data_IF_487199008220
#
_entry.id   IF_487199008220
#
_cell.length_a   1.000
_cell.length_b   1.000
_cell.length_c   1.000
_cell.angle_alpha   90.00
_cell.angle_beta   90.00
_cell.angle_gamma   90.00
#
_symmetry.space_group_name_H-M   'P 1'
#
loop_
_entity.id
_entity.type
_entity.pdbx_description
1 polymer ?
#
# COMPACT_ATOMS: atom_id res chain seq x y z
N UNK A 1 -13.89 -10.57 -39.50
CA UNK A 1 -13.25 -11.34 -38.30
C UNK A 1 -12.56 -10.67 -37.41
N UNK A 2 -12.08 -9.83 -36.76
CA UNK A 2 -11.60 -8.90 -35.90
C UNK A 2 -10.61 -10.09 -34.86
N UNK A 3 -9.22 -9.79 -34.89
CA UNK A 3 -8.02 -10.88 -34.08
C UNK A 3 -8.49 -10.09 -32.68
N UNK A 4 -9.13 -10.65 -32.05
CA UNK A 4 -9.21 -9.77 -30.56
C UNK A 4 -7.77 -9.94 -30.20
N UNK A 5 -7.59 -8.37 -29.61
CA UNK A 5 -6.07 -8.25 -28.87
C UNK A 5 -6.15 -8.91 -27.87
N UNK A 6 -4.79 -9.69 -27.77
CA UNK A 6 -4.37 -10.44 -26.60
C UNK A 6 -4.20 -9.35 -25.47
N UNK A 7 -4.97 -9.39 -24.19
CA UNK A 7 -4.23 -8.42 -23.13
C UNK A 7 -3.19 -8.72 -22.98
N UNK A 8 -2.67 -7.47 -22.54
CA UNK A 8 -1.52 -7.53 -21.48
C UNK A 8 -1.16 -7.40 -20.07
N UNK A 9 -0.52 -7.78 -19.45
CA UNK A 9 0.16 -7.42 -17.74
C UNK A 9 1.63 -6.41 -18.09
N UNK A 10 2.29 -6.44 -18.90
CA UNK A 10 3.36 -5.76 -18.85
C UNK A 10 2.89 -3.90 -19.00
N UNK A 11 3.56 -3.72 -18.21
CA UNK A 11 3.41 -1.75 -18.55
C UNK A 11 4.55 -0.97 -18.72
N UNK A 12 4.38 -0.16 -19.68
CA UNK A 12 5.60 0.96 -19.96
C UNK A 12 5.56 2.26 -18.67
N UNK A 13 6.81 2.50 -18.48
CA UNK A 13 7.22 3.74 -17.80
C UNK A 13 5.88 5.05 -17.81
N UNK A 14 5.49 5.29 -18.56
CA UNK A 14 4.83 6.30 -18.75
C UNK A 14 3.41 5.83 -18.20
N UNK A 15 2.66 4.57 -18.34
CA UNK A 15 1.76 4.04 -17.22
C UNK A 15 1.88 3.71 -16.23
N UNK A 16 3.20 3.38 -15.84
CA UNK A 16 3.75 3.05 -14.45
C UNK A 16 3.28 5.06 -13.64
N UNK A 17 4.27 5.86 -14.01
CA UNK A 17 3.85 7.19 -14.07
C UNK A 17 2.72 7.40 -13.67
N UNK A 18 1.91 7.71 -15.18
CA UNK A 18 0.46 8.08 -14.40
C UNK A 18 -0.41 7.59 -13.51
N UNK A 19 -0.91 5.61 -12.99
CA UNK A 19 -1.10 5.58 -12.10
C UNK A 19 -0.50 5.92 -11.28
N UNK A 20 1.00 6.28 -10.88
CA UNK A 20 1.43 6.33 -9.36
C UNK A 20 0.62 7.56 -9.22
N UNK A 21 1.03 8.79 -10.33
CA UNK A 21 0.44 10.23 -9.90
C UNK A 21 -1.27 10.11 -9.55
N UNK A 22 -1.61 9.39 -10.70
CA UNK A 22 -3.36 9.42 -10.28
C UNK A 22 -3.53 8.60 -8.77
N UNK A 23 -3.27 7.11 -8.36
CA UNK A 23 -3.44 6.66 -7.09
C UNK A 23 -3.08 7.10 -6.04
N UNK A 24 -1.33 7.85 -6.02
CA UNK A 24 -1.08 8.06 -4.83
C UNK A 24 -0.17 9.13 -4.83
N UNK A 25 -0.56 10.15 -6.27
CA UNK A 25 0.51 11.71 -6.13
C UNK A 25 -0.24 12.23 -4.97
N UNK A 26 -1.38 12.94 -4.57
CA UNK A 26 -1.98 13.06 -3.43
C UNK A 26 -1.39 12.87 -2.50
N UNK A 27 -1.70 11.37 -2.13
CA UNK A 27 -1.08 10.86 -0.89
C UNK A 27 0.64 11.20 -0.28
N UNK A 28 1.41 10.96 -1.32
CA UNK A 28 2.94 11.26 -1.79
C UNK A 28 2.74 13.06 -1.17
N UNK A 29 2.26 13.61 -1.59
CA UNK A 29 2.45 15.11 -1.85
C UNK A 29 1.88 15.40 -0.13
N UNK A 30 0.86 15.21 0.40
CA UNK A 30 1.13 15.37 1.78
C UNK A 30 1.94 14.78 2.53
N UNK A 31 2.48 13.44 2.44
CA UNK A 31 3.57 13.07 3.14
C UNK A 31 4.67 13.87 2.94
N UNK A 32 4.87 14.03 1.93
CA UNK A 32 6.36 15.32 1.73
C UNK A 32 6.37 16.77 2.40
N UNK A 33 4.90 17.14 2.42
CA UNK A 33 4.74 18.32 2.72
C UNK A 33 4.81 18.33 4.62
N UNK A 34 4.10 16.92 5.29
CA UNK A 34 4.24 16.84 6.68
C UNK A 34 5.87 16.52 6.75
N UNK A 35 6.72 16.25 6.12
CA UNK A 35 7.96 15.79 6.43
C UNK A 35 8.84 17.43 6.44
N UNK A 36 8.44 18.31 4.99
CA UNK A 36 8.97 19.50 4.87
C UNK A 36 8.44 20.84 6.50
N UNK A 37 7.39 20.64 6.85
CA UNK A 37 6.92 21.07 7.75
C UNK A 37 6.96 20.82 9.39
N UNK A 38 8.47 19.63 9.28
CA UNK A 38 8.13 19.06 10.65
C UNK A 38 7.53 18.51 11.76
N UNK A 39 6.70 17.32 10.61
CA UNK A 39 5.90 16.80 11.28
C UNK A 39 4.80 17.45 12.35
N UNK A 40 3.85 18.69 11.68
CA UNK A 40 3.15 19.31 12.40
C UNK A 40 2.14 18.77 12.77
N UNK A 41 2.12 18.99 14.60
CA UNK A 41 0.84 18.27 15.58
C UNK A 41 -0.04 18.85 14.49
N UNK A 42 -1.16 17.57 14.38
CA UNK A 42 -2.00 17.52 13.64
C UNK A 42 -3.50 17.43 14.34
N UNK A 43 -4.35 18.62 14.49
CA UNK A 43 -5.87 18.61 15.57
C UNK A 43 -6.52 17.61 15.48
N UNK A 44 -5.91 15.95 16.07
CA UNK A 44 -6.81 14.82 15.97
C UNK A 44 -6.05 13.87 15.62
N UNK A 45 -6.16 12.77 15.71
CA UNK A 45 -5.81 11.31 15.34
C UNK A 45 -6.32 10.95 13.92
N UNK A 46 -6.90 9.97 14.18
CA UNK A 46 -7.59 9.05 12.97
C UNK A 46 -9.20 9.18 13.71
N UNK A 47 -10.27 9.83 12.55
CA UNK A 47 -11.37 9.57 12.87
C UNK A 47 -12.36 9.41 11.53
N UNK A 48 -13.67 8.79 11.74
CA UNK A 48 -14.50 8.51 11.25
C UNK A 48 -14.24 9.08 9.42
N UNK A 49 -14.53 10.23 9.42
CA UNK A 49 -14.74 11.32 8.66
C UNK A 49 -13.06 11.56 7.85
N UNK A 50 -12.18 11.46 8.12
CA UNK A 50 -11.44 11.01 7.61
C UNK A 50 -10.81 9.50 6.95
N UNK A 51 -11.64 8.52 7.39
CA UNK A 51 -10.93 7.60 7.22
C UNK A 51 -12.18 6.91 6.15
N UNK A 52 -13.24 7.76 5.73
CA UNK A 52 -14.27 7.26 4.94
C UNK A 52 -13.79 8.19 3.65
N UNK A 53 -12.77 9.72 4.16
CA UNK A 53 -12.46 10.28 3.18
C UNK A 53 -11.49 8.89 2.24
N UNK A 54 -10.75 8.72 2.45
CA UNK A 54 -9.61 7.86 2.30
C UNK A 54 -10.34 6.57 1.06
N UNK A 55 -11.56 6.14 2.26
CA UNK A 55 -12.26 5.20 1.34
C UNK A 55 -12.61 5.56 0.55
N UNK A 56 -13.25 6.79 -0.22
CA UNK A 56 -14.41 7.79 -1.29
C UNK A 56 -13.15 7.89 -2.37
N UNK A 57 -11.70 8.15 -1.52
CA UNK A 57 -10.80 8.48 -2.47
C UNK A 57 -9.73 7.33 -3.48
N UNK A 58 -9.96 6.58 -2.59
CA UNK A 58 -9.07 4.99 -3.25
C UNK A 58 -10.53 4.37 -4.00
N UNK A 59 -11.56 4.32 -3.70
CA UNK A 59 -12.54 4.01 -4.73
C UNK A 59 -12.72 4.92 -5.70
N UNK A 60 -12.78 6.15 -6.06
CA UNK A 60 -12.95 6.89 -7.35
C UNK A 60 -11.50 6.53 -8.40
N UNK A 61 -10.60 6.37 -7.18
CA UNK A 61 -8.91 6.90 -8.65
C UNK A 61 -8.84 5.27 -8.41
N UNK A 62 -9.40 3.96 -7.81
CA UNK A 62 -9.40 2.78 -8.66
C UNK A 62 -9.94 2.59 -9.65
N UNK A 63 -11.37 3.29 -9.27
CA UNK A 63 -12.05 3.20 -10.51
C UNK A 63 -11.97 4.09 -12.15
N UNK A 64 -10.93 4.91 -11.85
CA UNK A 64 -10.44 5.90 -13.01
C UNK A 64 -9.00 4.87 -13.50
N UNK A 65 -8.94 4.51 -12.61
CA UNK A 65 -7.15 3.92 -12.95
C UNK A 65 -7.44 2.82 -14.20
N UNK A 66 -8.45 1.92 -13.17
CA UNK A 66 -8.99 0.57 -13.70
C UNK A 66 -9.49 0.75 -15.13
N UNK A 67 -10.56 1.75 -15.36
CA UNK A 67 -10.85 2.35 -16.85
C UNK A 67 -9.38 2.89 -17.53
N UNK A 68 -8.87 4.09 -17.28
CA UNK A 68 -8.05 4.29 -17.82
C UNK A 68 -6.68 2.90 -18.59
N UNK A 69 -6.53 1.39 -17.38
CA UNK A 69 -5.65 0.63 -17.92
C UNK A 69 -6.61 -0.32 -18.90
N UNK A 70 -7.44 -0.37 -18.92
CA UNK A 70 -8.49 -1.21 -19.66
C UNK A 70 -8.45 -0.61 -21.12
N UNK A 71 -9.00 0.78 -21.30
CA UNK A 71 -8.85 1.32 -22.46
C UNK A 71 -7.60 1.58 -23.25
N UNK A 72 -6.35 1.02 -22.62
CA UNK A 72 -5.05 0.99 -23.13
C UNK A 72 -4.42 -1.12 -23.10
N UNK A 73 -5.86 -1.57 -22.79
CA UNK A 73 -5.68 -2.92 -23.38
C UNK A 73 -4.80 -3.35 -22.36
N UNK A 74 -4.66 -3.41 -21.46
CA UNK A 74 -4.17 -3.79 -19.75
C UNK A 74 -5.48 -5.17 -19.38
N UNK A 75 -4.98 -6.24 -18.72
CA UNK A 75 -5.88 -7.25 -18.07
C UNK A 75 -5.85 -7.12 -16.78
N UNK A 76 -7.06 -6.04 -16.84
CA UNK A 76 -7.51 -5.86 -15.20
C UNK A 76 -8.28 -6.67 -14.73
N UNK A 77 -8.03 -7.81 -15.13
CA UNK A 77 -9.28 -9.17 -14.38
C UNK A 77 -8.07 -9.40 -13.52
N UNK A 78 -6.53 -9.41 -13.98
CA UNK A 78 -5.05 -10.10 -13.59
C UNK A 78 -4.86 -9.08 -12.24
N UNK A 79 -5.75 -8.44 -12.14
CA UNK A 79 -5.50 -7.20 -10.76
C UNK A 79 -6.54 -7.93 -9.63
N UNK A 80 -7.44 -8.64 -9.89
CA UNK A 80 -8.06 -8.85 -8.96
C UNK A 80 -7.57 -9.48 -7.84
N UNK A 81 -7.72 -9.64 -6.65
CA UNK A 81 -7.61 -10.33 -5.50
C UNK A 81 -8.70 -11.84 -5.55
N UNK A 82 -7.96 -12.65 -5.48
CA UNK A 82 -8.54 -13.98 -5.21
C UNK A 82 -8.71 -14.90 -4.18
N UNK A 83 -9.05 -14.95 -3.49
CA UNK A 83 -9.14 -15.23 -1.62
C UNK A 83 -9.36 -16.55 -2.25
N UNK A 84 -8.58 -17.60 -1.07
CA UNK A 84 -8.30 -18.98 -1.00
C UNK A 84 -8.29 -19.28 0.59
N UNK A 85 -8.65 -20.31 0.82
CA UNK A 85 -8.31 -20.86 2.80
C UNK A 85 -6.90 -20.99 2.51
N UNK A 86 -6.22 -21.39 1.69
CA UNK A 86 -4.77 -21.61 1.61
C UNK A 86 -4.09 -20.40 1.66
N UNK A 87 -4.75 -19.19 0.56
CA UNK A 87 -3.58 -18.02 0.57
C UNK A 87 -4.23 -17.55 1.97
N UNK A 88 -5.58 -17.68 2.19
CA UNK A 88 -5.68 -16.57 3.68
C UNK A 88 -5.09 -17.41 4.77
N UNK A 89 -4.69 -18.69 4.72
CA UNK A 89 -3.60 -19.03 5.72
C UNK A 89 -2.14 -18.68 5.84
N UNK A 90 -1.41 -18.19 4.34
CA UNK A 90 -0.21 -17.50 3.88
C UNK A 90 -0.35 -16.28 4.55
N UNK A 91 -1.54 -15.51 4.09
CA UNK A 91 -1.77 -13.95 4.50
C UNK A 91 -1.50 -13.76 6.06
N UNK A 92 -1.90 -14.65 7.04
CA UNK A 92 -1.71 -14.65 8.33
C UNK A 92 -0.61 -14.47 8.67
N UNK A 93 0.40 -15.73 8.10
CA UNK A 93 1.85 -15.89 8.15
C UNK A 93 2.52 -14.51 7.64
N UNK A 94 2.10 -14.20 6.18
CA UNK A 94 2.88 -12.93 5.78
C UNK A 94 2.45 -11.73 6.63
N UNK A 95 1.44 -11.24 7.12
CA UNK A 95 1.30 -10.42 8.52
C UNK A 95 2.51 -10.48 9.82
N UNK A 96 2.52 -11.67 10.21
CA UNK A 96 3.19 -12.22 11.10
C UNK A 96 5.08 -11.59 10.87
N UNK A 97 5.08 -12.18 9.59
CA UNK A 97 6.57 -11.97 8.97
C UNK A 97 6.86 -10.40 8.74
N UNK A 98 5.81 -9.97 7.99
CA UNK A 98 6.00 -8.41 7.47
C UNK A 98 6.41 -7.39 9.18
N UNK A 99 5.71 -7.83 10.03
CA UNK A 99 5.59 -7.06 11.11
C UNK A 99 6.93 -7.19 12.33
N UNK A 100 7.46 -8.20 12.02
CA UNK A 100 9.22 -8.40 12.28
C UNK A 100 9.95 -7.88 11.69
N UNK A 101 9.71 -8.42 10.49
CA UNK A 101 10.54 -7.16 9.31
C UNK A 101 10.69 -5.78 9.47
N UNK A 102 9.38 -5.58 9.44
CA UNK A 102 9.35 -3.74 10.04
C UNK A 102 9.95 -3.45 11.18
N UNK A 103 9.71 -4.11 12.84
CA UNK A 103 9.90 -4.39 13.82
C UNK A 103 11.57 -4.48 13.38
N UNK A 104 12.37 -5.08 13.12
CA UNK A 104 13.87 -5.12 13.11
C UNK A 104 13.88 -4.04 12.02
N UNK A 105 13.63 -3.45 11.07
CA UNK A 105 13.99 -2.02 10.28
C UNK A 105 13.56 -1.07 11.17
N UNK A 106 13.42 -0.55 11.93
CA UNK A 106 13.15 0.57 13.03
C UNK A 106 14.22 -0.05 13.80
N UNK A 107 14.37 -0.96 14.85
CA UNK A 107 15.31 -1.46 15.95
C UNK A 107 16.48 -0.73 15.53
N UNK A 108 17.04 -0.87 14.43
CA UNK A 108 18.80 0.21 14.41
C UNK A 108 18.49 1.37 14.52
N UNK A 109 17.63 2.20 14.50
CA UNK A 109 17.38 3.05 14.72
C UNK A 109 16.89 3.80 15.94
N UNK A 110 16.30 2.82 16.47
CA UNK A 110 15.27 3.42 17.53
C UNK A 110 15.85 3.89 18.72
N UNK A 111 17.39 4.10 19.10
CA UNK A 111 17.65 4.74 20.46
C UNK A 111 17.76 6.06 20.45
N UNK A 112 17.27 6.64 21.32
CA UNK A 112 17.39 8.34 21.60
C UNK A 112 16.46 9.09 20.71
N UNK A 113 15.37 8.08 20.21
CA UNK A 113 14.36 8.70 19.45
C UNK A 113 13.24 9.77 20.10
N UNK A 114 13.08 10.51 19.76
CA UNK A 114 11.34 11.20 20.45
C UNK A 114 10.17 10.12 19.67
N UNK A 115 9.43 10.64 20.17
CA UNK A 115 7.95 9.76 20.20
C UNK A 115 7.63 9.83 18.48
N UNK A 116 7.54 9.04 17.45
CA UNK A 116 7.16 8.79 16.10
C UNK A 116 5.83 9.85 16.14
N UNK A 117 5.58 10.57 15.08
CA UNK A 117 3.99 11.27 14.65
C UNK A 117 3.18 9.91 14.88
N UNK A 118 3.37 8.82 13.78
CA UNK A 118 2.27 7.42 13.56
C UNK A 118 2.08 7.24 15.10
N UNK A 119 2.72 7.57 16.07
CA UNK A 119 1.94 6.92 17.81
C UNK A 119 1.36 7.71 18.44
N UNK A 120 1.71 9.57 17.93
CA UNK A 120 0.63 10.49 18.66
C UNK A 120 -0.38 10.50 17.75
N UNK A 121 -0.68 10.03 16.51
CA UNK A 121 -2.04 10.06 15.70
C UNK A 121 -2.31 8.84 16.12
N UNK A 122 -2.33 7.80 16.22
CA UNK A 122 -2.99 6.31 16.68
C UNK A 122 -3.05 6.86 18.22
N UNK A 123 -2.34 7.40 19.24
CA UNK A 123 -3.34 7.74 20.44
C UNK A 123 -4.49 8.88 20.47
N UNK A 124 -4.18 9.63 19.66
CA UNK A 124 -5.32 10.76 19.63
C UNK A 124 -6.56 10.18 18.69
N UNK A 125 -6.54 8.65 18.23
CA UNK A 125 -7.58 8.64 17.16
C UNK A 125 -8.76 8.38 18.05
N UNK A 126 -10.11 8.41 17.39
CA UNK A 126 -11.45 8.28 17.48
C UNK A 126 -11.87 7.91 16.46
N UNK A 127 -11.71 7.01 15.96
CA UNK A 127 -12.39 6.17 14.66
C UNK A 127 -12.89 5.31 15.38
N UNK A 128 -13.90 4.29 14.76
CA UNK A 128 -15.09 3.52 15.34
C UNK A 128 -14.41 2.28 14.59
N UNK A 129 -14.77 1.23 14.93
CA UNK A 129 -14.45 -0.52 14.79
C UNK A 129 -15.15 -0.70 13.17
N UNK A 130 -16.12 -0.03 13.04
CA UNK A 130 -17.26 -0.29 11.68
C UNK A 130 -15.67 0.33 10.46
N UNK A 131 -15.73 1.26 10.95
CA UNK A 131 -15.32 2.07 9.74
C UNK A 131 -13.67 2.13 10.00
N UNK A 132 -12.91 1.52 10.51
CA UNK A 132 -11.45 0.75 10.41
C UNK A 132 -11.66 -0.55 9.93
N UNK A 133 -12.30 -1.30 9.97
CA UNK A 133 -13.18 -2.69 8.88
C UNK A 133 -13.07 -2.00 7.70
N UNK A 134 -13.75 -1.30 7.16
CA UNK A 134 -13.97 -0.85 5.95
C UNK A 134 -13.31 -0.31 5.24
N UNK A 135 -12.04 0.71 6.22
CA UNK A 135 -10.98 1.53 5.49
C UNK A 135 -9.91 0.38 5.19
N UNK A 136 -9.78 -0.75 6.33
CA UNK A 136 -8.86 -2.07 6.10
C UNK A 136 -9.28 -2.48 4.66
N UNK A 137 -10.02 -3.12 4.39
CA UNK A 137 -10.73 -3.82 3.25
C UNK A 137 -10.47 -2.88 1.87
N UNK A 138 -11.12 -1.73 1.85
CA UNK A 138 -10.50 -0.82 0.74
C UNK A 138 -9.28 -0.79 0.40
N UNK A 139 -8.27 -0.08 1.27
CA UNK A 139 -6.63 0.65 1.42
C UNK A 139 -5.57 -0.69 1.09
N UNK A 140 -5.93 -1.71 1.90
CA UNK A 140 -5.48 -2.81 1.92
C UNK A 140 -5.57 -3.43 0.60
N UNK A 141 -6.45 -3.48 0.15
CA UNK A 141 -6.93 -3.79 -1.34
C UNK A 141 -6.07 -2.85 -2.48
N UNK A 142 -6.58 -1.82 -2.30
CA UNK A 142 -6.05 -0.62 -3.18
C UNK A 142 -4.44 -0.39 -3.79
N UNK A 143 -3.52 -0.61 -2.20
CA UNK A 143 -2.33 -0.50 -2.35
C UNK A 143 -1.79 -1.46 -2.60
N UNK A 144 -2.12 -2.65 -2.71
CA UNK A 144 -1.63 -3.85 -2.76
C UNK A 144 -1.85 -4.34 -4.32
N UNK A 145 -3.19 -3.64 -5.05
CA UNK A 145 -3.30 -4.49 -6.31
C UNK A 145 -2.74 -2.98 -7.54
N UNK A 146 -2.47 -1.87 -6.66
CA UNK A 146 -1.79 -0.82 -7.81
C UNK A 146 -0.22 -1.33 -7.72
N UNK A 147 0.33 -1.30 -5.89
CA UNK A 147 1.64 -2.19 -5.84
C UNK A 147 2.25 -2.77 -6.65
N UNK A 148 1.78 -3.91 -5.96
CA UNK A 148 2.03 -5.43 -6.49
C UNK A 148 1.83 -5.76 -7.40
N UNK A 149 0.08 -5.64 -7.62
CA UNK A 149 -0.30 -6.10 -8.68
C UNK A 149 -0.41 -5.75 -10.44
N UNK A 150 0.05 -4.04 -9.82
CA UNK A 150 -0.03 -3.41 -11.63
C UNK A 150 1.55 -3.15 -11.39
N UNK A 151 1.98 -2.12 -10.89
CA UNK A 151 3.17 -1.51 -10.64
C UNK A 151 4.52 -2.66 -10.67
N UNK A 152 4.73 -3.37 -9.50
CA UNK A 152 5.65 -4.73 -9.50
C UNK A 152 5.30 -5.47 -10.80
N UNK A 153 4.21 -6.43 -10.95
CA UNK A 153 4.13 -7.18 -12.23
C UNK A 153 4.10 -6.33 -13.28
N UNK A 154 3.60 -5.20 -13.46
CA UNK A 154 3.83 -4.69 -14.79
C UNK A 154 5.80 -4.22 -15.44
N UNK A 155 6.10 -3.95 -13.89
CA UNK A 155 7.50 -3.60 -14.54
C UNK A 155 8.47 -4.89 -14.48
N UNK A 156 8.37 -5.88 -14.36
CA UNK A 156 8.71 -7.17 -14.17
C UNK A 156 9.72 -7.65 -15.37
N UNK A 157 9.42 -7.42 -16.66
CA UNK A 157 10.17 -7.14 -17.78
C UNK A 157 11.49 -6.43 -17.92
N UNK A 158 11.35 -5.46 -16.95
CA UNK A 158 12.64 -4.27 -16.74
C UNK A 158 13.73 -5.05 -15.69
N UNK A 159 13.32 -6.08 -15.24
CA UNK A 159 14.08 -6.79 -14.08
C UNK A 159 13.86 -5.97 -12.67
N UNK A 160 13.66 -7.78 -12.14
CA UNK A 160 12.89 -7.38 -10.55
C UNK A 160 13.45 -6.16 -9.65
N UNK A 161 14.66 -5.49 -9.84
CA UNK A 161 15.48 -4.42 -8.80
C UNK A 161 14.77 -3.10 -9.49
N UNK A 162 13.81 -2.95 -10.78
CA UNK A 162 13.20 -1.85 -11.24
C UNK A 162 11.85 -1.95 -10.80
N UNK A 163 11.22 -3.18 -10.97
CA UNK A 163 10.30 -3.41 -10.12
C UNK A 163 9.63 -3.68 -8.98
N UNK A 164 10.92 -4.08 -7.85
CA UNK A 164 10.83 -4.01 -6.67
C UNK A 164 11.47 -2.24 -6.25
N UNK A 165 12.14 -2.10 -6.90
CA UNK A 165 12.26 -0.43 -6.02
C UNK A 165 11.78 0.69 -6.65
N UNK A 166 10.77 0.88 -7.57
CA UNK A 166 9.52 1.21 -7.77
C UNK A 166 8.50 1.52 -7.12
N UNK A 167 7.75 0.25 -6.53
CA UNK A 167 7.07 -0.22 -6.00
C UNK A 167 7.58 -0.08 -4.20
N UNK A 168 8.68 0.06 -3.83
CA UNK A 168 9.45 0.07 -2.76
C UNK A 168 9.47 2.17 -2.50
N UNK A 169 9.84 2.66 -3.66
CA UNK A 169 9.80 3.99 -3.49
C UNK A 169 8.53 4.66 -3.08
N UNK A 170 7.11 3.52 -4.05
CA UNK A 170 5.78 4.26 -4.13
C UNK A 170 5.28 4.31 -2.69
N UNK A 171 5.58 3.00 -1.75
CA UNK A 171 5.35 3.18 -0.86
C UNK A 171 5.45 3.98 0.50
N UNK A 172 7.10 4.08 0.42
CA UNK A 172 7.49 4.63 1.28
C UNK A 172 7.28 5.86 1.27
N UNK A 173 7.42 6.49 0.35
CA UNK A 173 7.31 7.99 -0.28
C UNK A 173 5.31 8.61 0.30
N UNK A 174 4.73 7.68 0.24
CA UNK A 174 3.44 8.41 0.76
C UNK A 174 3.04 7.74 2.17
N UNK A 175 4.34 7.53 2.99
CA UNK A 175 4.13 6.70 4.56
C UNK A 175 5.10 7.77 5.60
N UNK A 176 5.83 8.65 4.42
CA UNK A 176 6.95 9.35 5.28
C UNK A 176 6.69 10.31 6.32
N UNK A 177 5.15 10.78 6.29
CA UNK A 177 4.47 11.43 7.41
C UNK A 177 4.31 10.69 8.88
N UNK A 178 4.83 9.58 8.63
CA UNK A 178 4.95 8.62 9.89
C UNK A 178 5.87 8.88 10.81
N UNK A 179 6.80 9.43 10.45
CA UNK A 179 8.04 9.60 10.77
C UNK A 179 9.23 8.68 9.95
N UNK A 180 10.60 9.01 11.22
CA UNK A 180 11.72 8.20 10.28
C UNK A 180 11.42 6.52 10.73
N UNK A 181 11.08 6.51 12.10
CA UNK A 181 10.97 5.20 12.01
C UNK A 181 9.57 4.47 11.36
N UNK A 182 8.78 5.13 11.30
CA UNK A 182 7.47 4.83 10.76
C UNK A 182 8.02 4.21 9.41
N UNK A 183 8.69 5.13 8.79
CA UNK A 183 9.29 5.11 7.33
C UNK A 183 9.79 3.59 7.52
N UNK A 184 11.32 3.51 8.16
CA UNK A 184 12.01 2.28 8.19
C UNK A 184 10.81 1.33 8.58
N UNK A 185 10.07 1.23 9.43
CA UNK A 185 8.92 0.01 9.25
C UNK A 185 8.10 -0.31 8.18
N UNK A 186 7.84 0.43 7.66
CA UNK A 186 6.55 0.40 5.82
C UNK A 186 7.98 -0.13 5.36
N UNK A 187 8.80 0.45 4.88
CA UNK A 187 10.19 -0.48 4.32
C UNK A 187 9.90 -1.85 4.57
N UNK A 188 10.74 -2.24 5.70
CA UNK A 188 10.71 -3.86 6.14
C UNK A 188 9.09 -4.65 5.46
N UNK A 189 8.31 -4.12 5.80
CA UNK A 189 6.62 -4.46 5.63
C UNK A 189 6.76 -4.62 4.09
N UNK A 190 7.23 -3.71 3.57
CA UNK A 190 6.99 -3.71 1.57
C UNK A 190 8.02 -4.84 1.04
N UNK A 191 9.39 -4.32 1.64
CA UNK A 191 10.06 -5.69 1.20
C UNK A 191 9.28 -7.18 1.26
N UNK A 192 9.01 -7.11 2.44
CA UNK A 192 8.64 -8.47 2.19
C UNK A 192 7.46 -9.52 2.00
N UNK A 193 6.36 -7.72 1.68
CA UNK A 193 5.72 -8.27 0.58
C UNK A 193 5.94 -8.30 -0.73
N UNK A 194 6.86 -7.33 -1.42
CA UNK A 194 7.53 -7.62 -2.58
C UNK A 194 8.23 -8.55 -2.85
N UNK A 195 8.91 -8.89 -2.01
CA UNK A 195 9.85 -10.15 -2.23
C UNK A 195 8.87 -11.46 -2.20
N UNK A 196 7.42 -11.65 -1.51
CA UNK A 196 7.09 -12.84 -1.31
C UNK A 196 6.21 -12.27 -2.61
N UNK A 197 5.74 -11.71 -3.10
CA UNK A 197 4.70 -11.52 -4.59
C UNK A 197 5.71 -11.74 -5.84
N UNK A 198 7.30 -11.29 -5.38
CA UNK A 198 7.96 -11.67 -6.71
C UNK A 198 8.53 -13.37 -6.69
N UNK A 199 8.32 -14.04 -5.80
CA UNK A 199 8.34 -15.19 -5.90
C UNK A 199 6.67 -16.47 -5.80
N UNK A 200 5.93 -15.40 -5.83
CA UNK A 200 4.78 -16.55 -5.56
C UNK A 200 3.49 -16.09 -7.08
N UNK A 201 3.97 -14.44 -7.29
CA UNK A 201 2.66 -14.08 -7.86
C UNK A 201 1.44 -13.89 -7.51
N UNK A 202 1.11 -14.54 -6.03
CA UNK A 202 0.20 -14.43 -5.27
C UNK A 202 -0.30 -13.37 -4.65
N UNK A 203 -1.28 -12.19 -5.14
CA UNK A 203 -1.73 -11.22 -4.74
C UNK A 203 -2.52 -11.27 -3.65
N UNK A 204 -3.42 -12.49 -2.96
CA UNK A 204 -4.40 -12.09 -1.84
C UNK A 204 -3.75 -11.93 -0.65
N UNK A 205 -2.83 -13.36 -0.60
CA UNK A 205 -2.00 -13.33 1.26
C UNK A 205 -1.47 -11.78 1.35
N UNK A 206 -0.68 -11.21 0.30
CA UNK A 206 -0.38 -9.38 0.82
C UNK A 206 -1.52 -8.51 0.90
N UNK A 207 -2.33 -9.04 0.59
CA UNK A 207 -3.75 -7.96 0.33
C UNK A 207 -4.16 -8.08 2.14
N UNK A 208 -4.62 -9.49 2.34
CA UNK A 208 -5.21 -9.79 3.65
C UNK A 208 -3.82 -9.10 4.71
N UNK A 209 -2.68 -9.52 4.55
CA UNK A 209 -1.90 -9.10 5.58
C UNK A 209 -1.78 -7.97 5.45
N UNK A 210 -2.20 -6.68 4.54
CA UNK A 210 -2.37 -5.19 5.22
C UNK A 210 -3.68 -5.22 5.28
N UNK A 211 -4.62 -5.95 5.69
CA UNK A 211 -6.07 -5.59 5.73
C UNK A 211 -5.50 -5.74 7.57
N UNK A 212 -4.83 -7.05 7.80
CA UNK A 212 -4.46 -7.01 9.31
C UNK A 212 -3.34 -5.96 9.81
N UNK A 213 -2.85 -5.24 9.19
CA UNK A 213 -2.38 -3.73 9.46
C UNK A 213 -2.65 -2.89 9.72
N UNK A 214 -3.79 -2.92 8.78
CA UNK A 214 -4.51 -1.51 9.31
C UNK A 214 -5.69 -1.73 10.13
N UNK A 215 -6.25 -2.92 10.60
CA UNK A 215 -6.78 -3.26 12.00
C UNK A 215 -6.41 -3.65 13.28
N UNK A 216 -4.90 -3.93 13.46
CA UNK A 216 -4.49 -4.77 14.95
C UNK A 216 -4.10 -3.41 15.83
N UNK A 217 -3.61 -2.01 14.72
CA UNK A 217 -3.35 -1.18 15.61
C UNK A 217 -4.40 -0.08 16.29
N UNK A 218 -5.78 -0.78 16.24
CA UNK A 218 -6.72 -0.77 16.59
C UNK A 218 -7.61 -0.98 17.53
N UNK A 219 -7.20 -2.43 17.87
CA UNK A 219 -7.41 -2.64 18.92
C UNK A 219 -6.84 -2.63 20.29
N UNK A 220 -7.51 -1.93 20.50
CA UNK A 220 -6.95 -1.34 22.05
C UNK A 220 -8.53 -1.49 23.24
#
# INVERSE_FOLDING_TARGET
MTRAASLRTATTPGEALAVVALCFGWPILLSVQAVMAGFPVRQGGFDDLGALSIVIYEIAFALVAVTLLRSRGYDVASLRPRPTWVDSGLGLVLALAAGMAGMLAMAAFSAGQPEQPIADMMRRSTIGAPMVLLMAVVNGTFEEVFLLGFLMRGLKERGLSIALGTMMLVRVSYHLYQGPLGACYVFGVGLVFGLFYARTGRLWPAVLAHMMWDIVPFLR
#
